data_IF_946129103559
#
_entry.id   IF_946129103559
#
_cell.length_a   1.000
_cell.length_b   1.000
_cell.length_c   1.000
_cell.angle_alpha   90.00
_cell.angle_beta   90.00
_cell.angle_gamma   90.00
#
_symmetry.space_group_name_H-M   'P 1'
#
loop_
_entity.id
_entity.type
_entity.pdbx_description
1 polymer ?
#
# COMPACT_ATOMS: atom_id res chain seq x y z
N UNK A 1 8.62 11.14 12.72
CA UNK A 1 8.89 9.99 11.56
C UNK A 1 8.61 11.28 10.77
N UNK A 2 9.89 11.45 9.77
CA UNK A 2 9.03 12.58 8.97
C UNK A 2 8.52 12.02 7.42
N UNK A 3 7.49 11.84 6.86
CA UNK A 3 6.43 11.20 5.46
C UNK A 3 7.89 11.06 5.05
N UNK A 4 7.31 10.15 3.88
CA UNK A 4 8.09 9.55 2.96
C UNK A 4 8.20 10.98 1.56
N UNK A 5 7.15 11.77 1.54
CA UNK A 5 7.17 12.98 1.27
C UNK A 5 7.72 13.95 1.27
N UNK A 6 8.14 14.09 2.27
CA UNK A 6 9.28 14.85 3.16
C UNK A 6 10.26 14.74 3.08
N UNK A 7 10.86 13.33 3.11
CA UNK A 7 12.48 13.10 2.43
C UNK A 7 12.34 12.98 1.26
N UNK A 8 11.35 12.71 0.31
CA UNK A 8 11.76 12.81 -1.07
C UNK A 8 11.16 13.54 -2.03
N UNK A 9 10.91 14.99 -1.37
CA UNK A 9 10.13 15.74 -1.80
C UNK A 9 10.67 16.33 -3.09
N UNK A 10 12.51 16.44 -3.40
CA UNK A 10 12.98 16.75 -4.74
C UNK A 10 12.84 15.79 -5.63
N UNK A 11 12.63 14.37 -5.48
CA UNK A 11 12.16 13.73 -6.70
C UNK A 11 10.75 13.17 -7.10
N UNK A 12 9.76 13.49 -5.87
CA UNK A 12 7.90 13.30 -6.39
C UNK A 12 8.34 15.04 -7.04
N UNK A 13 8.55 14.69 -8.09
CA UNK A 13 7.64 16.10 -9.22
C UNK A 13 6.21 16.00 -9.02
N UNK A 14 5.74 16.47 -7.82
CA UNK A 14 3.73 16.91 -7.34
C UNK A 14 3.80 18.06 -8.59
N UNK A 15 3.29 17.15 -9.62
CA UNK A 15 2.79 18.14 -10.92
C UNK A 15 1.69 19.46 -10.14
N UNK A 16 1.42 20.41 -11.10
CA UNK A 16 0.47 21.29 -10.38
C UNK A 16 -1.32 20.67 -10.50
N UNK A 17 -1.60 20.06 -9.40
CA UNK A 17 -2.52 19.36 -9.82
C UNK A 17 -3.40 20.05 -8.88
N UNK A 18 -3.91 20.99 -9.02
CA UNK A 18 -4.92 22.43 -9.15
C UNK A 18 -6.21 21.44 -8.52
N UNK A 19 -6.42 20.36 -7.86
CA UNK A 19 -6.87 19.68 -7.26
C UNK A 19 -7.65 18.44 -8.00
N UNK A 20 -6.87 17.95 -8.66
CA UNK A 20 -6.67 16.63 -9.50
C UNK A 20 -6.05 15.48 -8.75
N UNK A 21 -7.38 14.80 -7.80
CA UNK A 21 -7.17 13.56 -7.34
C UNK A 21 -6.79 12.42 -8.50
N UNK A 22 -7.35 12.34 -9.38
CA UNK A 22 -6.74 11.17 -10.13
C UNK A 22 -5.36 11.30 -11.07
N UNK A 23 -4.79 12.58 -11.17
CA UNK A 23 -3.46 12.76 -11.58
C UNK A 23 -2.68 12.11 -10.19
N UNK A 24 -2.97 12.92 -9.49
CA UNK A 24 -2.10 12.49 -7.83
C UNK A 24 -2.32 10.90 -8.02
N UNK A 25 -3.69 10.24 -7.74
CA UNK A 25 -3.63 8.99 -7.68
C UNK A 25 -2.81 7.83 -8.84
N UNK A 26 -3.12 8.70 -10.42
CA UNK A 26 -2.03 7.73 -11.24
C UNK A 26 -0.70 7.60 -10.86
N UNK A 27 0.25 9.00 -10.06
CA UNK A 27 1.39 8.96 -9.93
C UNK A 27 1.67 7.98 -8.94
N UNK A 28 0.79 8.36 -7.79
CA UNK A 28 1.44 7.04 -6.77
C UNK A 28 1.34 5.59 -6.57
N UNK A 29 0.43 5.50 -7.56
CA UNK A 29 -0.25 4.16 -8.36
C UNK A 29 0.99 3.62 -9.18
N UNK A 30 1.60 2.09 -8.04
CA UNK A 30 3.10 1.34 -8.89
C UNK A 30 2.20 -0.24 -8.65
N UNK A 31 2.00 -0.43 -9.77
CA UNK A 31 1.33 -1.42 -10.16
C UNK A 31 2.30 -3.15 -10.24
N UNK A 32 3.42 -2.47 -10.23
CA UNK A 32 4.53 -3.63 -9.79
C UNK A 32 4.78 -3.83 -8.25
N UNK A 33 5.06 -2.83 -7.82
CA UNK A 33 4.99 -2.67 -6.57
C UNK A 33 4.04 -3.81 -5.62
N UNK A 34 2.73 -3.25 -5.73
CA UNK A 34 1.47 -3.52 -5.53
C UNK A 34 0.98 -5.00 -6.03
N UNK A 35 1.76 -5.89 -7.27
CA UNK A 35 2.32 -6.92 -7.47
C UNK A 35 3.06 -7.61 -7.11
N UNK A 36 4.14 -7.30 -6.26
CA UNK A 36 5.24 -7.76 -5.62
C UNK A 36 4.97 -8.03 -3.98
N UNK A 37 3.97 -6.89 -3.47
CA UNK A 37 3.24 -6.84 -2.17
C UNK A 37 2.24 -8.28 -1.74
N UNK A 38 1.31 -8.40 -3.32
CA UNK A 38 0.23 -9.93 -2.91
C UNK A 38 1.05 -10.51 -3.16
N UNK A 39 2.51 -11.03 -3.66
CA UNK A 39 2.97 -12.12 -3.62
C UNK A 39 3.91 -12.43 -2.78
N UNK A 40 4.25 -11.49 -1.63
CA UNK A 40 5.15 -11.67 -0.76
C UNK A 40 3.71 -12.05 0.53
N UNK A 41 2.74 -11.14 0.24
CA UNK A 41 1.72 -11.44 1.15
C UNK A 41 1.16 -13.02 1.48
N UNK A 42 1.36 -13.82 0.27
CA UNK A 42 0.68 -14.99 0.05
C UNK A 42 1.49 -16.10 0.31
N UNK A 43 2.87 -15.74 0.11
CA UNK A 43 4.18 -16.24 1.00
C UNK A 43 4.42 -16.55 2.60
N UNK A 44 3.63 -15.34 2.98
CA UNK A 44 3.64 -14.85 4.56
C UNK A 44 2.44 -15.59 4.91
N UNK A 45 0.96 -15.70 4.01
CA UNK A 45 0.12 -15.88 4.71
C UNK A 45 0.25 -17.95 4.66
N UNK A 46 0.80 -18.15 3.61
CA UNK A 46 1.30 -19.60 4.23
C UNK A 46 2.18 -20.15 4.96
N UNK A 47 3.12 -19.19 5.23
CA UNK A 47 4.09 -19.89 6.31
C UNK A 47 3.67 -19.15 7.97
N UNK A 48 3.13 -18.17 8.07
CA UNK A 48 2.55 -17.88 9.24
C UNK A 48 0.71 -18.66 9.81
N UNK A 49 0.11 -19.03 8.72
CA UNK A 49 -1.00 -19.30 8.63
C UNK A 49 -0.69 -20.88 9.30
N UNK A 50 -0.09 -21.54 9.05
CA UNK A 50 0.68 -22.78 9.42
C UNK A 50 1.41 -22.36 10.46
N UNK A 51 1.16 -23.77 11.84
CA UNK A 51 1.86 -23.69 13.11
C UNK A 51 3.37 -24.42 12.63
N UNK A 52 4.31 -23.36 12.93
CA UNK A 52 5.65 -23.76 12.84
C UNK A 52 6.08 -25.33 13.65
N UNK A 53 5.48 -25.67 14.80
CA UNK A 53 5.53 -27.13 15.24
C UNK A 53 5.00 -28.49 14.71
N UNK A 54 4.13 -28.07 13.90
CA UNK A 54 3.37 -29.25 13.38
C UNK A 54 3.62 -30.03 12.36
N UNK A 55 5.10 -29.28 11.77
CA UNK A 55 5.79 -29.94 10.79
C UNK A 55 4.57 -29.81 8.96
N UNK A 56 4.96 -30.69 8.36
CA UNK A 56 4.26 -30.64 6.79
C UNK A 56 2.89 -31.40 7.41
N UNK A 57 2.69 -31.11 8.08
CA UNK A 57 1.07 -31.71 8.35
C UNK A 57 -0.08 -30.77 9.13
N UNK A 58 0.81 -29.45 9.24
CA UNK A 58 -0.19 -28.45 9.96
C UNK A 58 -1.34 -27.97 8.80
N UNK A 59 -2.02 -27.80 8.80
CA UNK A 59 -3.42 -27.02 7.89
C UNK A 59 -3.51 -25.89 8.31
N UNK A 60 -2.76 -24.95 7.41
CA UNK A 60 -3.88 -23.64 7.40
C UNK A 60 -4.77 -23.24 8.15
N UNK A 61 -4.79 -22.53 9.34
CA UNK A 61 -5.56 -21.69 10.20
C UNK A 61 -6.24 -20.74 9.38
N UNK A 62 -5.75 -20.19 8.25
CA UNK A 62 -6.48 -19.12 7.27
C UNK A 62 -6.19 -19.49 6.07
N UNK A 63 -7.15 -19.18 5.32
CA UNK A 63 -7.02 -19.18 3.68
C UNK A 63 -6.09 -17.95 3.42
N UNK A 64 -4.51 -18.20 2.80
CA UNK A 64 -4.03 -17.53 1.83
C UNK A 64 -3.84 -16.43 1.52
N UNK A 65 -5.24 -17.26 0.66
CA UNK A 65 -6.09 -16.54 -0.87
C UNK A 65 -6.95 -15.68 -0.06
N UNK A 66 -7.70 -15.62 0.71
CA UNK A 66 -8.25 -14.66 1.69
C UNK A 66 -8.09 -13.53 2.03
N UNK A 67 -6.94 -13.50 2.49
CA UNK A 67 -5.55 -12.46 2.82
C UNK A 67 -5.27 -11.85 2.28
N UNK A 68 -4.97 -12.30 0.91
CA UNK A 68 -4.42 -11.83 -0.52
C UNK A 68 -5.75 -10.90 -0.72
N UNK A 69 -6.61 -11.25 -0.81
CA UNK A 69 -7.85 -10.58 -1.53
C UNK A 69 -8.47 -10.07 -0.79
N UNK A 70 -8.19 -9.78 0.59
CA UNK A 70 -8.51 -8.43 1.67
C UNK A 70 -7.52 -7.33 1.10
N UNK A 71 -6.26 -7.44 1.16
CA UNK A 71 -5.14 -6.44 1.00
C UNK A 71 -5.51 -5.88 -0.46
N UNK A 72 -5.85 -6.42 -1.49
CA UNK A 72 -6.40 -6.27 -3.32
C UNK A 72 -7.28 -5.18 -2.88
N UNK A 73 -8.41 -5.64 -2.64
CA UNK A 73 -10.01 -5.23 -2.53
C UNK A 73 -9.81 -3.99 -1.73
N UNK A 74 -9.33 -4.00 -0.43
CA UNK A 74 -9.46 -2.95 0.57
C UNK A 74 -8.35 -2.24 1.11
N UNK A 75 -7.20 -2.92 1.60
CA UNK A 75 -6.29 -2.24 2.38
C UNK A 75 -5.56 -1.81 1.40
N UNK A 76 -4.66 -2.25 0.45
CA UNK A 76 -4.17 -0.84 -1.12
C UNK A 76 -4.97 0.15 -1.28
N UNK A 77 -6.20 -0.34 -1.80
CA UNK A 77 -7.36 0.99 -2.03
C UNK A 77 -7.43 1.96 -1.15
N UNK A 78 -7.74 1.48 0.48
CA UNK A 78 -7.79 2.80 1.33
C UNK A 78 -6.55 3.17 1.50
N UNK A 79 -5.65 2.91 1.55
CA UNK A 79 -3.98 3.44 1.92
C UNK A 79 -4.08 4.39 0.81
N UNK A 80 -4.32 4.32 -0.90
CA UNK A 80 -3.82 5.19 -1.82
C UNK A 80 -4.66 6.44 -1.41
N UNK A 81 -6.28 5.89 -0.82
CA UNK A 81 -6.70 7.52 -0.89
C UNK A 81 -6.49 8.54 0.61
N UNK A 82 -5.85 7.57 1.57
CA UNK A 82 -5.60 8.39 2.91
C UNK A 82 -4.00 9.08 1.94
N UNK A 83 -3.73 8.19 1.43
CA UNK A 83 -1.92 9.44 0.78
C UNK A 83 -2.55 10.45 -0.20
N UNK A 84 -3.50 10.50 -1.19
CA UNK A 84 -4.45 11.55 -1.57
C UNK A 84 -4.44 12.60 -0.90
N UNK A 85 -5.30 12.22 -0.06
CA UNK A 85 -6.01 12.87 0.82
C UNK A 85 -4.72 13.99 1.41
N UNK A 86 -4.02 13.29 1.95
CA UNK A 86 -2.64 13.54 2.65
C UNK A 86 -1.37 14.61 1.83
N UNK A 87 -1.45 14.18 0.28
CA UNK A 87 -1.21 15.25 -0.45
C UNK A 87 -1.59 16.31 -0.86
N UNK A 88 -3.39 16.65 -1.38
CA UNK A 88 -4.03 17.53 -1.86
C UNK A 88 -4.43 18.70 -0.65
N UNK A 89 -3.97 18.09 1.31
CA UNK A 89 -4.24 19.06 2.09
C UNK A 89 -2.57 19.73 2.03
N UNK A 90 -1.26 18.68 1.98
CA UNK A 90 -0.16 19.31 2.24
C UNK A 90 0.04 20.63 0.98
N UNK A 91 -1.00 20.82 -0.44
CA UNK A 91 -1.04 21.71 -1.44
C UNK A 91 -1.54 23.17 -0.67
N UNK A 92 -2.61 22.86 0.20
CA UNK A 92 -3.09 23.62 0.31
C UNK A 92 -2.39 24.80 1.56
N UNK A 93 -1.58 24.18 2.37
CA UNK A 93 -0.94 24.60 3.06
C UNK A 93 0.55 25.43 2.79
N UNK A 94 0.11 26.83 2.47
CA UNK A 94 0.92 27.43 1.76
C UNK A 94 2.46 28.57 2.74
N UNK A 95 2.10 28.20 3.94
CA UNK A 95 2.49 28.41 5.07
C UNK A 95 3.76 27.42 5.92
N UNK A 96 4.49 26.46 5.11
CA UNK A 96 5.04 25.66 6.05
C UNK A 96 6.48 25.67 5.19
#
# INVERSE_FOLDING_TARGET
MPSIYEKNSAQIKIPNFDGDVDGIMANITNSAVEENILKRLMEKAKAYGTDPTAGNQGTSKVHPEAVVGIYKDWVIPLTKKVEVEYLLRRLEDKDF
#
